data_IF_398707351134
#
_entry.id   IF_398707351134
#
_cell.length_a   1.000
_cell.length_b   1.000
_cell.length_c   1.000
_cell.angle_alpha   90.00
_cell.angle_beta   90.00
_cell.angle_gamma   90.00
#
_symmetry.space_group_name_H-M   'P 1'
#
loop_
_entity.id
_entity.type
_entity.pdbx_description
1 polymer ?
#
# COMPACT_ATOMS: atom_id res chain seq x y z
N UNK A 1 4.96 -33.50 -2.17
CA UNK A 1 4.92 -32.65 -0.91
C UNK A 1 4.40 -31.42 -1.41
N UNK A 2 3.62 -30.71 -0.84
CA UNK A 2 2.41 -29.65 -0.88
C UNK A 2 3.78 -28.16 -0.72
N UNK A 3 3.42 -27.92 -1.87
CA UNK A 3 4.86 -26.71 -2.13
C UNK A 3 4.44 -25.29 -0.63
N UNK A 4 5.05 -25.04 -0.71
CA UNK A 4 4.92 -23.66 0.50
C UNK A 4 5.63 -23.12 0.54
N UNK A 5 4.63 -21.74 0.57
CA UNK A 5 5.28 -19.95 0.45
C UNK A 5 5.13 -19.51 1.72
N UNK A 6 6.44 -18.92 1.68
CA UNK A 6 7.32 -18.10 3.22
C UNK A 6 7.03 -16.67 2.71
N UNK A 7 6.34 -15.47 3.12
CA UNK A 7 6.57 -14.47 2.90
C UNK A 7 6.35 -13.58 4.32
N UNK A 8 7.00 -12.22 4.04
CA UNK A 8 6.30 -11.19 5.06
C UNK A 8 5.09 -10.55 4.31
N UNK A 9 4.25 -10.54 5.28
CA UNK A 9 2.59 -9.48 4.61
C UNK A 9 2.56 -8.49 5.64
N UNK A 10 1.81 -7.28 5.36
CA UNK A 10 1.13 -6.44 5.94
C UNK A 10 -0.37 -7.05 5.90
N UNK A 11 -1.58 -6.95 7.17
CA UNK A 11 -2.64 -7.03 6.97
C UNK A 11 -3.18 -5.97 7.13
N UNK A 12 -4.14 -6.16 5.83
CA UNK A 12 -5.16 -5.15 5.45
C UNK A 12 -6.32 -5.67 5.86
N UNK A 13 -6.79 -6.21 5.85
CA UNK A 13 -8.52 -6.42 6.15
C UNK A 13 -8.41 -8.12 6.87
N UNK A 14 -9.89 -8.06 8.16
CA UNK A 14 -10.31 -8.97 8.30
C UNK A 14 -11.46 -9.36 7.77
N UNK A 15 -12.03 -10.23 7.54
CA UNK A 15 -13.62 -11.04 7.17
C UNK A 15 -13.81 -12.12 7.57
N UNK A 16 -15.07 -12.15 7.90
CA UNK A 16 -15.77 -13.54 8.26
C UNK A 16 -15.89 -14.27 7.41
N UNK A 17 -15.44 -15.71 7.53
CA UNK A 17 -16.04 -16.49 6.49
C UNK A 17 -17.18 -18.12 7.25
N UNK A 18 -17.00 -18.20 8.15
CA UNK A 18 -17.44 -19.59 9.09
C UNK A 18 -17.81 -19.01 10.72
N UNK A 19 -18.55 -19.54 11.06
CA UNK A 19 -18.05 -19.95 12.94
C UNK A 19 -16.98 -19.83 12.73
N UNK A 20 -15.67 -20.51 12.54
CA UNK A 20 -14.46 -20.55 13.12
C UNK A 20 -13.29 -20.42 12.10
N UNK A 21 -13.56 -19.87 10.67
CA UNK A 21 -12.53 -19.27 9.75
C UNK A 21 -12.61 -17.91 9.49
N UNK A 22 -11.53 -17.24 9.24
CA UNK A 22 -11.62 -15.73 8.66
C UNK A 22 -11.19 -16.36 7.09
N UNK A 23 -11.47 -14.74 6.46
CA UNK A 23 -10.53 -14.56 5.42
C UNK A 23 -9.66 -13.32 5.99
N UNK A 24 -8.23 -13.60 5.87
CA UNK A 24 -7.40 -12.33 5.42
C UNK A 24 -6.68 -12.42 4.59
N UNK A 25 -6.90 -10.46 4.20
CA UNK A 25 -5.89 -10.21 3.28
C UNK A 25 -5.02 -9.15 3.75
N UNK A 26 -3.92 -9.73 2.65
CA UNK A 26 -2.75 -9.44 3.24
C UNK A 26 -1.87 -8.91 1.88
N UNK A 27 -1.11 -7.63 2.06
CA UNK A 27 0.02 -7.02 0.75
C UNK A 27 1.07 -7.88 1.14
N UNK A 28 1.92 -9.04 1.07
CA UNK A 28 3.13 -9.69 0.98
C UNK A 28 3.97 -9.18 0.07
N UNK A 29 5.47 -9.23 0.36
CA UNK A 29 6.88 -9.23 0.25
C UNK A 29 6.66 -10.12 -1.24
N UNK A 30 6.75 -11.46 -1.44
CA UNK A 30 6.98 -11.97 -2.30
C UNK A 30 5.79 -12.47 -3.46
N UNK A 31 4.51 -12.28 -2.96
CA UNK A 31 3.26 -12.51 -3.78
C UNK A 31 2.14 -11.69 -4.11
N UNK A 32 2.67 -10.06 -3.61
CA UNK A 32 1.93 -8.82 -3.83
C UNK A 32 0.59 -8.99 -2.58
N UNK A 33 -0.71 -8.35 -3.31
CA UNK A 33 -1.90 -8.77 -2.89
C UNK A 33 -2.73 -10.29 -2.89
N UNK A 34 -2.85 -10.46 -1.41
CA UNK A 34 -2.81 -12.12 -1.35
C UNK A 34 -4.80 -12.48 -0.48
N UNK A 35 -5.41 -13.16 -0.55
CA UNK A 35 -6.63 -13.27 0.28
C UNK A 35 -6.15 -14.50 0.73
N UNK A 36 -6.49 -14.91 2.02
CA UNK A 36 -5.97 -16.02 2.99
C UNK A 36 -6.87 -16.76 3.88
N UNK A 37 -7.59 -17.91 3.35
CA UNK A 37 -8.52 -18.47 4.41
C UNK A 37 -7.75 -19.00 5.77
N UNK A 38 -7.80 -18.36 6.62
CA UNK A 38 -7.43 -19.00 7.77
C UNK A 38 -8.54 -19.72 8.63
N UNK A 39 -8.64 -21.02 8.82
CA UNK A 39 -9.17 -21.87 9.25
C UNK A 39 -9.38 -22.35 10.78
N UNK A 40 -10.22 -22.18 11.02
CA UNK A 40 -10.16 -22.62 13.43
C UNK A 40 -9.20 -21.15 13.89
N UNK A 41 -9.48 -20.26 13.15
CA UNK A 41 -8.21 -19.15 13.56
C UNK A 41 -9.45 -18.46 14.77
N UNK A 42 -10.11 -18.10 14.74
CA UNK A 42 -11.61 -17.35 15.48
C UNK A 42 -11.55 -17.80 17.08
N UNK A 43 -11.32 -19.55 17.05
CA UNK A 43 -11.11 -19.94 18.42
C UNK A 43 -9.87 -19.77 19.35
N UNK A 44 -8.58 -19.88 18.26
CA UNK A 44 -6.99 -19.97 18.88
C UNK A 44 -7.21 -18.38 19.28
N UNK A 45 -5.96 -18.16 20.16
CA UNK A 45 -5.33 -17.06 20.91
C UNK A 45 -5.16 -16.24 19.72
N UNK A 46 -4.70 -16.58 18.82
CA UNK A 46 -3.80 -16.06 17.58
C UNK A 46 -4.81 -15.01 17.09
N UNK A 47 -6.17 -15.11 17.20
CA UNK A 47 -6.99 -14.32 16.96
C UNK A 47 -7.28 -12.61 17.46
N UNK A 48 -6.46 -12.98 18.27
CA UNK A 48 -6.57 -11.92 19.64
C UNK A 48 -5.16 -10.78 19.25
N UNK A 49 -4.41 -11.34 18.83
CA UNK A 49 -3.04 -10.82 18.16
C UNK A 49 -2.75 -10.07 16.47
N UNK A 50 -4.07 -10.68 15.82
CA UNK A 50 -4.23 -10.18 14.71
C UNK A 50 -4.95 -8.45 14.72
N UNK A 51 -4.14 -7.86 14.02
CA UNK A 51 -4.01 -6.36 14.27
C UNK A 51 -3.82 -5.89 12.70
N UNK A 52 -5.06 -4.84 12.29
CA UNK A 52 -4.67 -4.03 10.91
C UNK A 52 -3.56 -3.46 10.87
N UNK A 53 -2.54 -3.22 9.66
CA UNK A 53 -1.34 -2.41 9.83
C UNK A 53 -0.21 -3.27 10.30
N UNK A 54 -0.44 -4.46 10.48
CA UNK A 54 0.36 -5.11 11.87
C UNK A 54 1.46 -5.79 10.51
N UNK A 55 2.90 -6.62 10.25
CA UNK A 55 3.15 -7.07 10.04
C UNK A 55 3.33 -8.30 10.26
N UNK A 56 3.45 -9.75 9.49
CA UNK A 56 3.40 -10.95 9.81
C UNK A 56 4.25 -11.66 8.95
N UNK A 57 5.01 -12.66 9.39
CA UNK A 57 5.66 -13.74 9.05
C UNK A 57 4.70 -15.02 8.54
N UNK A 58 4.13 -15.45 7.19
CA UNK A 58 3.23 -15.87 6.53
C UNK A 58 4.03 -17.13 6.12
N UNK A 59 3.06 -18.33 6.45
CA UNK A 59 3.44 -20.03 6.04
C UNK A 59 2.16 -20.11 5.23
N UNK A 60 1.81 -20.18 4.11
CA UNK A 60 0.52 -20.14 3.02
C UNK A 60 1.24 -21.73 2.16
N UNK A 61 -0.36 -22.05 2.22
CA UNK A 61 -0.14 -23.32 0.95
C UNK A 61 -0.83 -22.73 -0.10
N UNK A 62 -0.60 -23.10 -1.52
CA UNK A 62 -1.16 -22.56 -2.58
C UNK A 62 -2.95 -22.39 -2.81
N UNK A 63 -2.95 -21.67 -3.62
CA UNK A 63 -4.26 -21.38 -3.71
C UNK A 63 -5.42 -22.56 -4.46
N UNK A 64 -6.17 -22.20 -3.33
CA UNK A 64 -7.22 -23.25 -3.99
C UNK A 64 -7.83 -23.21 -5.25
N UNK A 65 -9.31 -23.50 -5.90
CA UNK A 65 -9.63 -23.28 -7.09
C UNK A 65 -10.23 -22.04 -6.79
N UNK A 66 -10.73 -21.45 -5.48
CA UNK A 66 -11.32 -20.34 -5.31
C UNK A 66 -10.67 -19.47 -4.83
N UNK A 67 -9.14 -19.25 -5.52
CA UNK A 67 -8.09 -18.34 -5.06
C UNK A 67 -7.72 -18.01 -4.16
N UNK A 68 -7.79 -18.71 -3.14
CA UNK A 68 -7.62 -18.31 -1.58
C UNK A 68 -6.00 -19.18 -1.34
N UNK A 69 -5.16 -18.32 -0.78
CA UNK A 69 -4.18 -19.26 -0.29
C UNK A 69 -4.53 -20.21 1.24
N UNK A 70 -4.26 -21.03 1.55
CA UNK A 70 -4.45 -21.72 3.06
C UNK A 70 -3.82 -21.23 4.19
N UNK A 71 -3.89 -20.62 5.05
CA UNK A 71 -3.13 -20.18 6.24
C UNK A 71 -2.50 -21.48 6.56
N UNK A 72 -1.13 -22.19 6.59
CA UNK A 72 -0.38 -22.85 7.57
C UNK A 72 -0.14 -22.47 9.22
N UNK A 73 0.94 -21.26 8.91
CA UNK A 73 1.33 -21.09 10.44
C UNK A 73 1.31 -19.19 9.70
N UNK A 74 1.40 -18.43 11.13
CA UNK A 74 1.22 -16.97 11.00
C UNK A 74 2.10 -16.51 12.41
N UNK A 75 3.01 -15.80 12.18
CA UNK A 75 3.87 -15.17 13.47
C UNK A 75 3.69 -13.49 13.44
N UNK A 76 3.73 -13.28 14.39
CA UNK A 76 3.92 -11.05 14.40
C UNK A 76 5.05 -11.11 14.27
N UNK A 77 5.99 -9.94 13.63
CA UNK A 77 6.57 -9.62 13.10
C UNK A 77 6.69 -8.17 13.80
N UNK A 78 5.99 -7.52 13.30
CA UNK A 78 6.18 -5.84 14.16
C UNK A 78 4.48 -5.49 14.36
N UNK A 79 4.16 -4.76 15.23
CA UNK A 79 2.98 -4.25 15.72
C UNK A 79 2.77 -3.12 15.24
N UNK A 80 1.90 -2.26 14.77
CA UNK A 80 2.21 -0.82 14.63
C UNK A 80 0.56 -0.16 15.32
N UNK A 81 0.97 1.02 16.17
CA UNK A 81 -0.18 1.35 16.52
C UNK A 81 0.07 3.17 15.96
N UNK A 82 -1.27 3.03 15.50
CA UNK A 82 -1.79 4.54 14.94
C UNK A 82 -2.52 4.83 15.38
N UNK A 83 -3.42 4.53 16.49
CA UNK A 83 -4.73 4.63 16.91
C UNK A 83 -5.08 6.34 17.40
N UNK A 84 -3.73 6.63 18.08
CA UNK A 84 -3.77 7.87 18.44
C UNK A 84 -3.84 8.63 17.45
N UNK A 85 -3.96 8.83 16.09
CA UNK A 85 -4.11 9.88 15.34
C UNK A 85 -5.19 9.30 14.07
N UNK A 86 -5.77 9.23 13.75
CA UNK A 86 -6.93 9.01 13.01
C UNK A 86 -6.48 9.52 11.68
N UNK A 87 -6.13 10.70 11.43
CA UNK A 87 -5.48 10.70 9.99
C UNK A 87 -4.12 9.71 9.67
N UNK A 88 -3.32 9.84 10.44
CA UNK A 88 -2.06 8.77 10.50
C UNK A 88 -2.98 7.36 10.00
N UNK A 89 -3.53 6.74 10.78
CA UNK A 89 -4.43 5.36 10.29
C UNK A 89 -5.43 5.44 9.31
N UNK A 90 -5.50 6.40 8.65
CA UNK A 90 -7.15 6.73 7.05
C UNK A 90 -5.64 6.65 6.01
N UNK A 91 -4.34 7.26 6.56
CA UNK A 91 -3.18 7.65 5.31
C UNK A 91 -2.57 6.22 5.13
N UNK A 92 -2.51 5.20 6.22
CA UNK A 92 -2.11 4.32 6.23
C UNK A 92 -3.06 3.24 5.60
N UNK A 93 -4.03 3.22 5.76
CA UNK A 93 -5.33 2.11 5.74
C UNK A 93 -5.30 2.31 3.73
N UNK A 94 -5.19 3.78 3.72
CA UNK A 94 -5.02 4.48 2.12
C UNK A 94 -4.20 4.17 1.41
N UNK A 95 -3.06 3.57 1.58
CA UNK A 95 -1.70 3.24 1.05
C UNK A 95 -1.92 1.78 0.95
N UNK A 96 -2.13 1.06 1.66
CA UNK A 96 -2.48 -0.28 2.16
C UNK A 96 -3.47 -1.10 0.88
N UNK A 97 -4.54 -0.15 0.72
CA UNK A 97 -5.80 -0.38 0.02
C UNK A 97 -5.31 0.03 -1.21
N UNK A 98 -4.19 0.69 -1.94
CA UNK A 98 -4.34 1.38 -2.45
C UNK A 98 -3.16 0.00 -3.49
N UNK A 99 -2.08 -0.19 -3.01
CA UNK A 99 -1.61 -1.14 -3.36
C UNK A 99 -1.66 -2.40 -3.76
N UNK A 100 -3.05 -2.42 -2.58
CA UNK A 100 -3.86 -3.99 -2.60
C UNK A 100 -5.11 -4.46 -3.77
N UNK A 101 -4.96 -2.93 -4.38
CA UNK A 101 -5.96 -2.72 -5.59
C UNK A 101 -5.46 -2.34 -6.54
N UNK A 102 -3.90 -2.67 -6.94
CA UNK A 102 -3.26 -2.11 -8.11
C UNK A 102 -2.78 -4.00 -8.74
N UNK A 103 -2.58 -3.92 -10.12
CA UNK A 103 -2.19 -5.12 -9.93
C UNK A 103 -0.48 -4.67 -10.62
N UNK A 104 0.03 -5.51 -9.10
CA UNK A 104 1.70 -5.29 -9.16
C UNK A 104 1.84 -7.01 -9.82
N UNK A 105 2.98 -6.95 -10.36
CA UNK A 105 3.53 -8.16 -11.08
C UNK A 105 4.97 -8.32 -10.43
N UNK A 106 4.49 -9.91 -9.43
CA UNK A 106 5.44 -10.74 -8.03
C UNK A 106 6.50 -9.86 -8.31
N UNK A 107 7.46 -10.24 -9.46
CA UNK A 107 8.41 -9.92 -9.11
C UNK A 107 8.88 -8.46 -8.82
N UNK A 108 7.97 -7.58 -8.98
CA UNK A 108 8.23 -6.07 -8.46
C UNK A 108 7.60 -5.95 -7.13
N UNK A 109 6.79 -7.11 -6.32
CA UNK A 109 6.18 -6.93 -5.27
C UNK A 109 7.09 -6.54 -4.34
N UNK A 110 8.26 -6.90 -4.08
CA UNK A 110 9.55 -6.65 -2.87
C UNK A 110 9.82 -5.17 -3.01
N UNK A 111 9.85 -4.23 -3.69
CA UNK A 111 10.10 -2.81 -4.22
C UNK A 111 8.82 -2.14 -3.19
N UNK A 112 7.45 -2.58 -3.88
CA UNK A 112 6.22 -1.95 -3.19
C UNK A 112 6.34 -2.50 -2.11
N UNK A 113 6.21 -3.60 -1.33
CA UNK A 113 6.52 -3.80 0.00
C UNK A 113 7.22 -2.82 0.82
N UNK A 114 8.61 -2.65 0.35
CA UNK A 114 9.28 -1.83 1.49
C UNK A 114 8.87 -0.93 1.67
N UNK A 115 8.29 0.02 0.49
CA UNK A 115 7.83 1.24 0.17
C UNK A 115 6.62 1.39 1.03
N UNK A 116 6.36 0.70 1.31
CA UNK A 116 4.90 0.34 2.09
C UNK A 116 5.40 0.04 3.58
N UNK A 117 6.25 -1.07 3.63
CA UNK A 117 6.84 -0.90 5.25
C UNK A 117 7.45 0.48 5.93
N UNK A 118 8.20 1.11 5.39
CA UNK A 118 8.88 2.14 5.30
C UNK A 118 7.89 3.03 5.75
N UNK A 119 6.85 3.66 4.51
CA UNK A 119 5.82 4.42 4.81
C UNK A 119 4.85 4.47 6.15
N UNK A 120 4.99 3.02 6.27
CA UNK A 120 3.85 2.68 7.14
C UNK A 120 4.78 3.34 8.97
N UNK A 121 5.67 2.78 8.96
CA UNK A 121 7.19 2.85 10.07
C UNK A 121 6.92 4.53 9.97
N UNK A 122 6.78 5.34 9.05
CA UNK A 122 7.15 7.26 8.93
C UNK A 122 5.68 7.59 9.67
N UNK A 123 4.80 6.84 9.65
CA UNK A 123 3.70 7.55 9.92
C UNK A 123 3.79 6.87 11.28
N UNK A 124 4.10 6.20 11.92
CA UNK A 124 3.97 6.06 13.36
C UNK A 124 5.06 6.82 13.55
N UNK A 125 6.15 7.13 13.35
CA UNK A 125 7.25 7.79 14.76
C UNK A 125 7.35 9.48 14.13
N UNK A 126 6.39 9.94 13.07
CA UNK A 126 6.52 11.80 12.94
C UNK A 126 4.91 12.14 13.53
N UNK A 127 5.28 13.29 14.01
CA UNK A 127 3.84 14.25 13.90
C UNK A 127 4.16 15.01 12.80
N UNK A 128 3.28 14.93 11.96
CA UNK A 128 2.77 15.92 10.99
C UNK A 128 1.63 15.71 9.81
N UNK A 129 1.54 15.97 9.24
CA UNK A 129 0.41 15.92 8.45
C UNK A 129 0.16 14.93 7.57
N UNK A 130 -0.46 14.46 8.10
CA UNK A 130 -0.75 13.14 7.25
C UNK A 130 -0.78 13.05 5.79
N UNK A 131 -1.85 14.46 5.19
CA UNK A 131 -1.66 14.48 3.73
C UNK A 131 -0.67 14.44 3.01
N UNK A 132 0.45 15.56 3.58
CA UNK A 132 1.34 15.56 2.73
C UNK A 132 2.33 14.06 2.77
N UNK A 133 2.09 13.65 3.97
CA UNK A 133 2.69 11.99 3.41
C UNK A 133 2.31 11.26 2.94
N UNK A 134 1.30 11.30 2.86
CA UNK A 134 0.04 10.72 1.67
C UNK A 134 0.67 10.81 -0.05
N UNK A 135 0.62 12.42 0.18
CA UNK A 135 1.13 12.82 -1.49
C UNK A 135 2.52 11.85 -1.54
N UNK A 136 3.54 12.50 -0.70
CA UNK A 136 4.43 11.90 -1.11
C UNK A 136 4.90 10.57 -1.12
N UNK A 137 4.02 9.62 -0.63
CA UNK A 137 3.75 8.18 -0.72
C UNK A 137 3.33 7.74 -2.29
N UNK A 138 2.09 8.43 -2.97
CA UNK A 138 1.76 8.29 -4.30
C UNK A 138 2.70 8.89 -5.07
N UNK A 139 3.04 9.47 -5.01
CA UNK A 139 4.30 10.24 -6.29
C UNK A 139 5.48 9.05 -6.26
N UNK A 140 5.83 8.45 -5.27
CA UNK A 140 6.48 7.43 -5.30
C UNK A 140 6.16 5.90 -5.95
N UNK A 141 4.73 5.87 -5.55
CA UNK A 141 3.97 4.96 -6.35
C UNK A 141 4.26 5.48 -7.65
N UNK A 142 3.83 5.85 -8.34
CA UNK A 142 3.68 6.58 -9.49
C UNK A 142 4.86 6.99 -10.50
N UNK A 143 6.04 7.25 -9.52
CA UNK A 143 7.63 6.73 -9.62
C UNK A 143 7.73 5.17 -10.56
N UNK A 144 7.30 3.95 -9.35
CA UNK A 144 7.58 3.07 -10.02
C UNK A 144 6.84 2.27 -10.87
N UNK A 145 5.37 2.98 -11.44
CA UNK A 145 4.76 2.63 -12.44
C UNK A 145 5.07 3.14 -13.30
N UNK A 146 6.69 3.97 -13.58
CA UNK A 146 6.88 4.67 -15.08
C UNK A 146 6.16 5.87 -15.48
N UNK A 147 5.89 6.63 -14.44
CA UNK A 147 4.64 7.47 -14.80
C UNK A 147 5.16 8.62 -13.66
N UNK A 148 6.28 9.36 -13.74
CA UNK A 148 6.65 10.16 -12.76
C UNK A 148 5.80 11.56 -13.04
N UNK A 149 5.35 12.30 -11.84
CA UNK A 149 4.80 13.40 -12.35
C UNK A 149 6.23 14.51 -12.07
N UNK A 150 6.63 14.84 -13.26
CA UNK A 150 7.64 16.30 -12.78
C UNK A 150 6.35 17.62 -12.50
N UNK A 151 6.70 17.59 -11.21
CA UNK A 151 6.03 18.58 -10.67
C UNK A 151 6.93 20.45 -10.46
N UNK A 152 8.34 20.27 -11.16
CA UNK A 152 9.10 21.40 -11.33
C UNK A 152 9.25 21.64 -12.76
N UNK A 153 8.22 21.39 -13.33
CA UNK A 153 9.14 21.61 -14.73
C UNK A 153 7.84 22.33 -15.29
N UNK A 154 7.94 23.17 -16.05
CA UNK A 154 6.60 23.50 -17.02
C UNK A 154 6.65 22.69 -18.09
N UNK A 155 5.49 21.94 -18.66
CA UNK A 155 5.39 21.21 -19.76
C UNK A 155 5.37 21.99 -20.88
N UNK A 156 4.87 23.14 -21.53
CA UNK A 156 5.38 24.10 -22.59
C UNK A 156 7.03 24.11 -22.90
N UNK A 157 7.59 24.80 -21.72
CA UNK A 157 9.11 25.37 -22.10
C UNK A 157 10.06 24.79 -21.08
N UNK A 158 9.69 23.81 -20.31
CA UNK A 158 10.96 22.92 -19.82
C UNK A 158 11.18 23.85 -18.63
N UNK A 159 10.75 25.21 -18.50
CA UNK A 159 11.45 25.70 -17.29
C UNK A 159 11.41 25.55 -15.61
N UNK A 160 12.43 24.94 -15.22
CA UNK A 160 12.48 24.59 -13.46
C UNK A 160 12.52 25.94 -12.93
N UNK A 161 13.09 27.09 -13.10
CA UNK A 161 13.14 28.04 -11.78
C UNK A 161 11.85 29.05 -11.83
N UNK A 162 10.77 28.63 -12.87
CA UNK A 162 9.98 29.76 -12.58
C UNK A 162 8.61 29.18 -11.86
N UNK A 163 7.99 29.33 -11.19
CA UNK A 163 6.63 28.92 -9.98
C UNK A 163 5.42 28.42 -11.26
N UNK A 164 5.08 27.06 -11.01
CA UNK A 164 4.24 26.60 -11.37
C UNK A 164 2.91 27.68 -11.27
N UNK A 165 2.18 28.31 -11.96
CA UNK A 165 0.63 29.16 -12.37
C UNK A 165 -0.43 28.18 -12.08
N UNK A 166 -0.80 27.25 -13.20
CA UNK A 166 -1.58 26.23 -13.47
C UNK A 166 -1.47 24.49 -13.93
N UNK A 167 -2.36 24.19 -13.39
CA UNK A 167 -2.37 22.83 -13.89
C UNK A 167 -3.85 22.29 -14.52
N UNK A 168 -3.60 21.92 -15.87
CA UNK A 168 -4.08 21.24 -16.68
C UNK A 168 -5.08 19.94 -16.24
N UNK A 169 -6.16 19.53 -16.02
CA UNK A 169 -7.08 18.70 -14.97
C UNK A 169 -7.32 17.56 -15.90
N UNK A 170 -7.26 17.42 -17.39
CA UNK A 170 -7.49 16.72 -18.31
C UNK A 170 -5.90 16.27 -19.12
N UNK A 171 -5.15 16.94 -18.94
CA UNK A 171 -3.52 15.92 -19.28
C UNK A 171 -2.57 16.00 -18.21
N UNK A 172 -2.54 16.39 -16.95
CA UNK A 172 -1.86 16.44 -16.03
C UNK A 172 -1.03 17.68 -16.20
N UNK A 173 -0.84 18.36 -17.40
CA UNK A 173 0.25 19.62 -17.62
C UNK A 173 0.03 20.41 -16.81
N UNK A 174 1.76 21.11 -16.37
CA UNK A 174 1.79 21.99 -15.50
C UNK A 174 2.03 23.16 -16.28
N UNK A 175 1.76 24.31 -15.93
CA UNK A 175 2.61 25.79 -16.93
C UNK A 175 2.81 26.68 -16.02
N UNK A 176 4.08 27.49 -16.35
CA UNK A 176 4.34 28.37 -15.74
C UNK A 176 3.82 29.78 -15.75
N UNK A 177 3.93 31.16 -15.46
CA UNK A 177 2.91 32.49 -15.45
C UNK A 177 3.70 32.73 -16.89
N UNK A 178 4.75 32.77 -17.78
CA UNK A 178 4.66 32.99 -18.78
C UNK A 178 3.76 32.10 -20.18
N UNK A 179 3.84 31.02 -19.63
CA UNK A 179 3.12 30.18 -20.64
C UNK A 179 2.19 30.18 -20.56
N UNK A 180 1.55 30.44 -19.38
CA UNK A 180 -0.07 30.65 -19.17
C UNK A 180 -0.79 31.67 -20.03
N UNK A 181 0.32 32.73 -19.47
CA UNK A 181 -0.50 33.94 -20.47
C UNK A 181 -0.28 33.98 -22.12
N UNK A 182 0.82 33.61 -22.80
CA UNK A 182 0.41 32.87 -24.12
C UNK A 182 -0.47 32.00 -24.36
N UNK A 183 -0.91 31.00 -23.55
CA UNK A 183 -1.72 29.96 -24.43
C UNK A 183 -3.26 30.45 -24.23
N UNK A 184 -3.42 30.74 -25.39
CA UNK A 184 -4.75 31.02 -25.31
C UNK A 184 -6.09 29.74 -24.51
N UNK A 185 -5.97 29.81 -23.30
CA UNK A 185 -6.80 28.90 -22.82
C UNK A 185 -8.09 29.42 -22.01
#
# INVERSE_FOLDING_TARGET
MKQRFRSLGCLARLSEYSESSLILRFFTRDLGAVSVLAKGIRRAQTRNQLMALGEYELNLYPPTESGLYLLGEISSVKERDLSASPQHWAAADCALELLSSLIIPTEESPVYYTLLDSYLDFLQTRKGSAILLWWRFLLRVFNFFGTPFDLLACSLCQATDESIAAWDRGTGALFCHNCLATSEY
#
